data_IF_973761986828
#
_entry.id   IF_973761986828
#
_cell.length_a   1.000
_cell.length_b   1.000
_cell.length_c   1.000
_cell.angle_alpha   90.00
_cell.angle_beta   90.00
_cell.angle_gamma   90.00
#
_symmetry.space_group_name_H-M   'P 1'
#
loop_
_entity.id
_entity.type
_entity.pdbx_description
1 polymer ?
#
# COMPACT_ATOMS: atom_id res chain seq x y z
N UNK A 1 -12.26 26.11 22.80
CA UNK A 1 -12.42 25.05 21.98
C UNK A 1 -11.37 25.66 20.64
N UNK A 2 -10.13 25.05 21.12
CA UNK A 2 -9.24 25.36 20.83
C UNK A 2 -9.19 24.89 18.74
N UNK A 3 -9.38 25.25 17.71
CA UNK A 3 -9.72 24.73 16.45
C UNK A 3 -7.80 24.23 16.38
N UNK A 4 -7.91 22.87 16.42
CA UNK A 4 -6.85 22.28 16.24
C UNK A 4 -6.29 22.03 14.36
N UNK A 5 -5.52 22.64 13.87
CA UNK A 5 -5.45 22.28 12.13
C UNK A 5 -4.41 21.13 12.32
N UNK A 6 -5.11 20.31 11.25
CA UNK A 6 -3.95 19.00 10.67
C UNK A 6 -3.29 19.91 9.82
N UNK A 7 -2.09 20.07 9.93
CA UNK A 7 -1.22 20.02 8.52
C UNK A 7 -1.14 19.14 7.81
N UNK A 8 -1.28 19.02 6.61
CA UNK A 8 -1.06 18.36 5.02
C UNK A 8 0.56 19.01 4.58
N UNK A 9 1.42 18.36 4.65
CA UNK A 9 2.50 18.62 4.10
C UNK A 9 2.78 19.27 2.49
N UNK A 10 1.84 20.32 2.49
CA UNK A 10 1.30 21.26 1.60
C UNK A 10 1.53 22.50 1.59
N UNK A 11 1.74 22.88 2.40
CA UNK A 11 1.60 24.38 2.89
C UNK A 11 3.47 24.82 3.67
N UNK A 12 4.28 24.35 3.27
CA UNK A 12 5.40 25.21 4.06
C UNK A 12 6.17 25.73 2.57
N UNK A 13 5.65 26.83 2.43
CA UNK A 13 6.56 28.04 1.93
C UNK A 13 8.31 28.05 2.54
N UNK A 14 9.26 28.00 1.81
CA UNK A 14 10.75 27.69 1.56
C UNK A 14 10.86 28.62 3.10
N UNK A 15 10.85 29.51 3.65
CA UNK A 15 11.02 30.28 4.50
C UNK A 15 10.61 29.81 6.03
N UNK A 16 9.42 29.53 5.54
CA UNK A 16 9.41 28.31 7.21
C UNK A 16 10.01 27.66 7.69
N UNK A 17 10.82 26.53 6.50
CA UNK A 17 12.74 25.70 6.81
C UNK A 17 13.38 26.34 7.07
N UNK A 18 13.43 27.39 7.09
CA UNK A 18 15.08 28.60 7.18
C UNK A 18 14.94 28.99 9.05
N UNK A 19 14.04 29.42 9.36
CA UNK A 19 13.96 29.66 10.25
C UNK A 19 13.80 28.51 12.01
N UNK A 20 13.35 27.44 11.83
CA UNK A 20 13.23 26.52 12.28
C UNK A 20 14.53 25.44 12.50
N UNK A 21 15.80 25.59 11.48
CA UNK A 21 16.61 24.90 12.13
C UNK A 21 17.77 25.12 13.33
N UNK A 22 17.74 26.45 13.13
CA UNK A 22 18.27 27.07 14.39
C UNK A 22 17.72 27.41 15.79
N UNK A 23 16.74 26.01 15.79
CA UNK A 23 15.83 25.59 16.72
C UNK A 23 16.26 24.41 17.28
N UNK A 24 16.79 23.48 16.25
CA UNK A 24 16.33 21.65 16.23
C UNK A 24 17.22 21.28 17.02
N UNK A 25 18.69 22.02 17.40
CA UNK A 25 19.80 21.49 17.74
C UNK A 25 19.64 20.80 19.11
N UNK A 26 18.81 21.23 19.72
CA UNK A 26 18.19 21.88 21.63
C UNK A 26 17.03 20.47 21.81
N UNK A 27 16.25 20.34 20.73
CA UNK A 27 15.14 19.09 21.08
C UNK A 27 15.14 17.57 20.27
N UNK A 28 16.46 16.86 20.65
CA UNK A 28 16.38 15.38 20.50
C UNK A 28 15.73 14.82 21.64
N UNK A 29 14.47 14.12 21.29
CA UNK A 29 14.65 12.87 22.40
C UNK A 29 12.82 12.52 21.78
N UNK A 30 11.79 13.03 20.73
CA UNK A 30 11.03 12.16 21.09
C UNK A 30 11.08 11.15 19.64
N UNK A 31 10.22 10.22 19.53
CA UNK A 31 10.57 9.00 18.77
C UNK A 31 10.03 9.53 17.56
N UNK A 32 10.20 9.13 15.93
CA UNK A 32 9.25 9.56 15.31
C UNK A 32 9.14 7.95 14.58
N UNK A 33 7.45 7.81 14.41
CA UNK A 33 7.10 6.74 13.60
C UNK A 33 6.38 6.70 12.24
N UNK A 34 6.96 6.48 11.20
CA UNK A 34 6.03 6.48 10.31
C UNK A 34 5.16 5.48 10.13
N UNK A 35 3.70 5.83 9.81
CA UNK A 35 3.05 4.63 9.61
C UNK A 35 2.55 4.47 8.06
N UNK A 36 2.09 2.94 7.34
CA UNK A 36 1.44 3.10 6.66
C UNK A 36 -0.03 1.74 7.10
N UNK A 37 -1.25 2.48 6.72
CA UNK A 37 -2.22 1.95 7.54
C UNK A 37 -2.69 1.42 5.65
N UNK A 38 -1.96 0.03 5.27
CA UNK A 38 -2.46 -0.17 3.84
C UNK A 38 -3.57 -1.67 4.58
N UNK A 39 -4.01 -1.72 3.23
CA UNK A 39 -5.02 -2.50 3.01
C UNK A 39 -5.15 -4.38 3.62
N UNK A 40 -3.60 -4.69 2.80
CA UNK A 40 -3.23 -6.08 3.02
C UNK A 40 -2.59 -5.98 4.35
N UNK A 41 -1.40 -4.54 4.60
CA UNK A 41 -0.27 -5.45 5.16
C UNK A 41 -0.61 -3.69 6.50
N UNK A 42 -0.03 -3.31 7.74
CA UNK A 42 0.15 -2.53 8.49
C UNK A 42 1.44 -2.26 8.70
N UNK A 43 2.45 -1.39 7.80
CA UNK A 43 3.70 -1.49 8.19
C UNK A 43 3.72 -0.29 9.69
N UNK A 44 4.65 -0.25 9.98
CA UNK A 44 5.66 1.21 11.06
C UNK A 44 6.39 0.92 11.06
N UNK A 45 7.13 2.07 10.98
CA UNK A 45 8.81 2.37 10.85
C UNK A 45 9.21 3.17 12.03
N UNK A 46 9.88 2.91 13.21
CA UNK A 46 10.88 3.40 13.82
C UNK A 46 12.16 4.34 13.47
N UNK A 47 11.68 5.14 13.52
CA UNK A 47 12.93 5.90 13.20
C UNK A 47 14.32 5.81 14.35
N UNK A 48 14.20 5.90 15.49
CA UNK A 48 15.41 5.71 16.43
C UNK A 48 15.41 4.19 16.31
N UNK A 49 15.34 2.91 15.96
CA UNK A 49 15.25 1.94 16.50
C UNK A 49 15.78 1.79 14.86
N UNK A 50 15.58 1.98 14.06
CA UNK A 50 15.63 1.62 12.43
C UNK A 50 15.06 0.07 12.31
N UNK A 51 13.69 0.24 12.95
CA UNK A 51 12.79 -0.85 12.58
C UNK A 51 11.79 -0.99 11.97
N UNK A 52 11.19 -2.23 10.93
CA UNK A 52 10.08 -2.14 10.56
C UNK A 52 9.43 -2.86 10.87
N UNK A 53 7.84 -2.48 11.41
CA UNK A 53 7.12 -3.68 11.41
C UNK A 53 6.48 -3.91 10.05
N UNK A 54 6.01 -5.18 9.39
CA UNK A 54 5.01 -5.38 8.64
C UNK A 54 4.35 -6.83 8.77
N UNK A 55 2.95 -6.18 8.91
CA UNK A 55 2.11 -7.18 9.61
C UNK A 55 0.68 -6.92 8.57
N UNK A 56 0.16 -8.34 8.15
CA UNK A 56 -1.38 -8.54 8.27
C UNK A 56 -2.27 -7.51 8.31
N UNK A 57 -3.01 -6.54 7.63
CA UNK A 57 -3.66 -5.54 8.19
C UNK A 57 -5.15 -6.48 8.87
N UNK A 58 -5.34 -7.38 9.71
CA UNK A 58 -6.20 -8.73 10.10
C UNK A 58 -6.53 -8.71 11.53
N UNK A 59 -7.94 -8.33 11.72
CA UNK A 59 -8.19 -8.80 12.72
C UNK A 59 -9.22 -9.90 12.64
N UNK A 60 -8.91 -10.91 14.04
CA UNK A 60 -10.20 -11.92 14.35
C UNK A 60 -10.82 -11.45 15.57
N UNK A 61 -12.03 -11.66 15.73
CA UNK A 61 -13.55 -11.23 16.70
C UNK A 61 -14.18 -12.58 17.47
N UNK A 62 -14.10 -12.59 18.58
CA UNK A 62 -14.78 -13.81 18.72
C UNK A 62 -16.30 -12.75 19.60
N UNK A 63 -17.89 -13.39 19.62
CA UNK A 63 -18.45 -12.06 20.00
C UNK A 63 -18.68 -11.05 19.75
N UNK A 64 -18.66 -10.80 18.28
CA UNK A 64 -19.05 -9.30 18.08
C UNK A 64 -17.71 -8.51 18.28
N UNK A 65 -17.11 -8.30 19.32
CA UNK A 65 -15.85 -6.79 19.90
C UNK A 65 -15.13 -7.42 20.63
N UNK A 66 -14.62 -8.71 20.98
CA UNK A 66 -13.93 -9.17 21.48
C UNK A 66 -12.52 -9.95 20.84
N UNK A 67 -11.50 -9.03 20.46
CA UNK A 67 -10.03 -9.52 19.70
C UNK A 67 -9.52 -10.91 20.40
N UNK A 68 -9.63 -11.79 19.27
CA UNK A 68 -9.23 -13.35 19.35
C UNK A 68 -7.84 -13.09 18.94
N UNK A 69 -7.05 -12.77 17.47
CA UNK A 69 -6.10 -12.68 17.12
C UNK A 69 -6.12 -10.95 16.19
N UNK A 70 -4.91 -11.11 15.58
CA UNK A 70 -4.93 -9.98 15.12
C UNK A 70 -3.52 -10.03 13.94
N UNK A 71 -3.37 -9.30 12.76
CA UNK A 71 -1.94 -9.13 12.00
C UNK A 71 -1.93 -10.70 11.63
N UNK A 72 -0.55 -11.53 11.29
CA UNK A 72 -0.16 -12.69 10.47
C UNK A 72 -1.62 -14.11 11.25
N UNK A 73 -1.39 -13.73 12.46
CA UNK A 73 -2.28 -14.80 13.20
C UNK A 73 -3.94 -15.00 12.30
N UNK A 74 -4.19 -13.42 12.64
CA UNK A 74 -5.44 -13.60 12.66
C UNK A 74 -5.90 -13.83 11.21
N UNK A 75 -4.76 -13.48 10.05
CA UNK A 75 -4.97 -14.08 8.79
C UNK A 75 -4.54 -15.42 8.80
N UNK A 76 -4.21 -16.06 9.10
CA UNK A 76 -3.78 -17.20 8.96
C UNK A 76 -5.10 -17.88 9.24
N UNK A 77 -6.35 -17.57 10.36
CA UNK A 77 -7.38 -18.02 10.25
C UNK A 77 -8.47 -17.74 9.34
N UNK A 78 -8.10 -16.84 8.30
CA UNK A 78 -9.00 -15.92 7.18
C UNK A 78 -9.36 -17.51 6.17
N UNK A 79 -9.89 -17.91 5.86
CA UNK A 79 -11.26 -18.84 5.04
C UNK A 79 -11.03 -20.44 6.06
N UNK A 80 -10.58 -20.09 7.52
CA UNK A 80 -10.49 -21.33 8.20
C UNK A 80 -10.72 -21.30 8.97
N UNK A 81 -11.32 -20.43 9.42
CA UNK A 81 -11.87 -20.40 11.12
C UNK A 81 -13.54 -20.69 11.35
N UNK A 82 -13.82 -21.33 11.69
CA UNK A 82 -15.13 -21.29 12.38
C UNK A 82 -16.49 -20.17 12.37
N UNK A 83 -17.50 -20.27 12.08
CA UNK A 83 -18.44 -18.71 12.08
C UNK A 83 -18.79 -18.41 13.78
N UNK A 84 -17.83 -19.37 14.40
CA UNK A 84 -18.02 -18.54 16.18
C UNK A 84 -16.79 -17.24 16.14
N UNK A 85 -16.02 -17.53 15.08
CA UNK A 85 -14.93 -16.61 15.15
C UNK A 85 -15.16 -15.09 13.58
N UNK A 86 -14.90 -14.46 13.29
CA UNK A 86 -15.01 -13.36 12.72
C UNK A 86 -13.59 -12.83 11.94
N UNK A 87 -13.01 -13.38 10.80
CA UNK A 87 -11.97 -12.51 10.71
C UNK A 87 -11.98 -11.44 9.27
N UNK A 88 -12.28 -10.64 9.78
CA UNK A 88 -12.39 -9.26 9.23
C UNK A 88 -11.18 -8.12 8.83
N UNK A 89 -11.18 -7.63 7.82
CA UNK A 89 -10.14 -6.31 7.57
C UNK A 89 -10.26 -5.12 7.53
N UNK A 90 -9.86 -4.62 8.93
CA UNK A 90 -10.17 -3.26 9.07
C UNK A 90 -9.80 -1.98 8.22
N UNK A 91 -9.30 -1.82 6.95
CA UNK A 91 -8.96 -1.23 6.09
C UNK A 91 -9.46 -1.57 4.85
N UNK A 92 -10.08 -1.08 4.06
CA UNK A 92 -10.71 -1.30 2.74
C UNK A 92 -10.66 -0.29 1.80
N UNK A 93 -9.93 -0.35 0.37
CA UNK A 93 -9.88 0.21 -0.46
C UNK A 93 -9.37 1.48 -0.04
N UNK A 94 -8.37 1.67 0.43
CA UNK A 94 -7.09 2.41 1.07
C UNK A 94 -7.94 3.41 2.22
N UNK A 95 -9.48 2.94 2.88
CA UNK A 95 -9.85 3.60 3.56
C UNK A 95 -10.50 3.28 4.97
N UNK A 96 -10.56 3.73 6.12
CA UNK A 96 -10.64 2.92 7.13
C UNK A 96 -12.07 2.40 7.29
N UNK A 97 -11.98 1.56 7.49
CA UNK A 97 -13.49 0.62 7.71
C UNK A 97 -13.75 0.41 9.23
N UNK A 98 -13.34 0.18 9.77
CA UNK A 98 -13.14 -0.06 11.27
C UNK A 98 -12.46 0.55 12.19
N UNK A 99 -12.95 1.85 12.42
CA UNK A 99 -11.95 2.62 13.44
C UNK A 99 -11.64 1.98 14.34
N UNK A 100 -12.63 1.28 15.52
CA UNK A 100 -12.06 1.19 16.74
C UNK A 100 -11.34 -0.17 16.80
N UNK A 101 -11.52 -0.65 15.87
CA UNK A 101 -10.76 -2.10 16.02
C UNK A 101 -9.35 -1.96 15.15
N UNK A 102 -8.96 -0.71 14.37
CA UNK A 102 -7.43 -0.02 13.92
C UNK A 102 -7.03 0.25 14.73
N UNK A 103 -7.50 0.86 15.75
CA UNK A 103 -7.15 1.76 16.75
C UNK A 103 -6.35 0.97 17.65
N UNK A 104 -7.44 0.07 18.12
CA UNK A 104 -6.68 -1.22 19.15
C UNK A 104 -5.74 -1.70 18.71
N UNK A 105 -5.81 -2.72 17.38
CA UNK A 105 -4.73 -3.00 17.27
C UNK A 105 -3.69 -2.59 17.14
N UNK A 106 -3.60 -1.48 16.07
CA UNK A 106 -2.40 -0.13 16.29
C UNK A 106 -1.62 -0.20 17.60
N UNK A 107 -2.53 0.32 18.27
CA UNK A 107 -1.98 0.48 19.93
C UNK A 107 -1.08 -0.88 20.16
N UNK A 108 -1.82 -2.45 19.98
CA UNK A 108 -0.92 -2.95 20.54
C UNK A 108 0.35 -3.61 19.72
N UNK A 109 0.15 -3.25 18.61
CA UNK A 109 1.36 -3.41 17.89
C UNK A 109 2.66 -2.47 18.00
N UNK A 110 2.30 -1.09 18.41
CA UNK A 110 2.76 -0.20 19.04
C UNK A 110 3.27 -0.48 20.62
N UNK A 111 2.93 -0.84 21.21
CA UNK A 111 2.88 -0.95 22.69
C UNK A 111 3.81 -2.61 22.58
N UNK A 112 3.84 -4.09 21.56
CA UNK A 112 4.19 -4.91 21.75
C UNK A 112 5.40 -4.77 21.06
N UNK A 113 5.59 -4.73 19.83
CA UNK A 113 6.84 -4.82 19.18
C UNK A 113 8.03 -3.28 18.83
N UNK A 114 7.25 -2.09 19.22
CA UNK A 114 8.01 -1.39 18.85
C UNK A 114 9.08 -0.71 20.84
N UNK A 115 10.06 -1.22 20.31
CA UNK A 115 11.07 -0.31 21.62
C UNK A 115 11.17 0.91 21.42
N UNK A 116 10.76 1.74 22.53
CA UNK A 116 10.91 2.95 22.48
C UNK A 116 9.87 3.73 23.08
N UNK A 117 9.83 5.17 23.21
CA UNK A 117 8.89 5.99 24.00
C UNK A 117 7.51 6.10 22.75
N UNK A 118 6.55 5.50 23.33
CA UNK A 118 5.54 5.69 22.23
C UNK A 118 4.81 6.97 22.77
N UNK A 119 4.41 7.05 24.28
CA UNK A 119 3.49 8.12 24.63
C UNK A 119 4.75 9.61 24.40
N UNK A 120 3.49 10.38 23.39
CA UNK A 120 4.22 11.44 23.17
C UNK A 120 5.48 11.49 22.28
N UNK A 121 5.42 10.29 21.36
CA UNK A 121 6.09 10.34 20.18
C UNK A 121 5.53 11.37 18.47
N UNK A 122 6.00 11.89 17.88
CA UNK A 122 5.67 12.19 16.65
C UNK A 122 5.91 10.79 15.42
N UNK A 123 4.22 10.91 14.45
CA UNK A 123 3.74 10.01 14.20
C UNK A 123 3.56 10.77 12.79
N UNK A 124 3.55 10.62 11.67
CA UNK A 124 3.69 10.40 10.17
C UNK A 124 2.76 9.52 9.33
N UNK A 125 1.69 9.88 8.87
CA UNK A 125 0.97 8.59 8.57
C UNK A 125 0.62 8.95 6.98
N UNK A 126 0.83 7.86 6.25
CA UNK A 126 0.52 7.91 4.80
C UNK A 126 -1.32 7.71 4.69
N UNK A 127 -1.70 9.00 3.57
CA UNK A 127 -2.73 8.63 3.04
C UNK A 127 -3.19 8.83 1.46
N UNK A 128 -3.94 7.90 1.27
CA UNK A 128 -4.11 7.92 -0.08
C UNK A 128 -3.85 9.57 -0.45
N UNK A 129 -4.35 9.86 -2.25
CA UNK A 129 -4.33 11.05 -2.96
C UNK A 129 -5.82 11.50 -2.94
N UNK A 130 -6.87 10.52 -3.53
CA UNK A 130 -8.00 10.99 -3.46
C UNK A 130 -9.26 10.21 -2.32
N UNK A 131 -8.94 10.79 -0.99
CA UNK A 131 -9.71 10.93 -0.14
C UNK A 131 -10.14 11.88 0.78
N UNK A 132 -11.69 12.14 1.10
CA UNK A 132 -12.40 13.14 1.63
C UNK A 132 -11.87 13.70 2.79
N UNK A 133 -11.87 14.89 3.44
CA UNK A 133 -11.69 15.54 4.75
C UNK A 133 -12.26 14.92 5.60
N UNK A 134 -13.14 13.80 5.84
CA UNK A 134 -13.71 12.89 6.65
C UNK A 134 -13.03 12.25 6.90
N UNK A 135 -12.49 11.19 5.91
CA UNK A 135 -11.55 10.43 6.05
C UNK A 135 -10.24 10.57 6.09
N UNK A 136 -9.37 11.82 5.69
CA UNK A 136 -8.33 12.64 6.46
C UNK A 136 -8.21 12.77 8.03
N UNK A 137 -9.51 13.34 8.00
CA UNK A 137 -9.64 13.85 9.91
C UNK A 137 -9.76 12.38 10.87
N UNK A 138 -10.53 11.29 9.97
CA UNK A 138 -10.58 9.60 10.72
C UNK A 138 -9.15 9.18 10.70
N UNK A 139 -8.22 9.42 10.17
CA UNK A 139 -6.53 9.22 9.83
C UNK A 139 -6.16 9.68 11.09
N UNK A 140 -6.47 11.12 11.03
CA UNK A 140 -5.72 12.13 11.86
C UNK A 140 -6.16 11.55 13.33
N UNK A 141 -7.88 11.48 13.68
CA UNK A 141 -8.24 11.00 15.10
C UNK A 141 -7.61 10.28 15.38
N UNK A 142 -7.44 8.93 14.80
CA UNK A 142 -6.95 7.49 14.86
C UNK A 142 -5.95 7.47 16.07
N UNK A 143 -4.61 8.63 16.07
CA UNK A 143 -3.88 8.47 17.03
C UNK A 143 -4.22 9.68 18.03
N UNK A 144 -4.88 11.12 17.62
CA UNK A 144 -5.01 12.29 18.24
C UNK A 144 -6.04 11.54 19.96
N UNK A 145 -6.59 10.92 19.35
CA UNK A 145 -7.48 10.47 20.14
C UNK A 145 -7.43 9.31 21.35
N UNK A 146 -6.33 8.99 20.62
CA UNK A 146 -5.76 7.31 21.38
C UNK A 146 -4.78 7.44 22.30
N UNK A 147 -5.06 6.27 23.28
CA UNK A 147 -3.91 6.52 25.03
C UNK A 147 -2.85 7.12 24.48
N UNK A 148 -2.01 7.03 23.38
CA UNK A 148 -0.98 7.57 22.71
C UNK A 148 -0.37 8.80 22.90
N UNK A 149 -1.26 9.21 23.40
CA UNK A 149 -0.75 10.98 23.56
C UNK A 149 0.02 11.49 22.64
N UNK A 150 -0.43 11.92 21.24
CA UNK A 150 0.76 12.14 20.44
C UNK A 150 1.53 13.21 20.70
N UNK A 151 3.08 13.84 20.37
CA UNK A 151 3.23 15.35 20.57
C UNK A 151 2.52 15.89 18.76
N UNK A 152 3.09 15.50 17.76
CA UNK A 152 2.21 15.71 16.62
C UNK A 152 1.58 14.50 15.84
N UNK A 153 0.85 15.01 14.86
CA UNK A 153 0.39 13.93 14.03
C UNK A 153 0.23 14.74 12.56
N UNK A 154 1.14 14.17 11.61
CA UNK A 154 1.28 14.22 10.10
C UNK A 154 0.90 13.53 9.44
N UNK A 155 -0.14 14.23 8.61
CA UNK A 155 -0.77 13.28 7.29
C UNK A 155 0.25 13.44 6.02
N UNK A 156 0.63 12.95 5.17
CA UNK A 156 1.61 12.40 4.00
C UNK A 156 0.71 11.76 3.29
N UNK A 157 0.64 12.54 1.71
CA UNK A 157 0.36 11.48 0.63
C UNK A 157 1.36 10.45 0.34
N UNK A 158 0.57 9.06 0.13
CA UNK A 158 1.65 8.01 -0.19
C UNK A 158 2.65 8.25 -1.37
N UNK A 159 2.36 8.88 -2.80
CA UNK A 159 3.26 8.85 -3.69
C UNK A 159 4.68 10.37 -2.93
N UNK A 160 4.51 10.77 -2.27
CA UNK A 160 5.54 11.64 -1.94
C UNK A 160 6.00 11.08 -1.04
N UNK A 161 5.23 9.94 -0.06
CA UNK A 161 6.41 8.73 0.80
C UNK A 161 7.14 8.20 -0.05
N UNK A 162 6.31 7.90 -1.32
CA UNK A 162 7.16 6.67 -1.92
C UNK A 162 8.45 7.42 -2.72
N UNK A 163 8.19 8.39 -3.01
CA UNK A 163 9.18 9.11 -4.13
C UNK A 163 10.84 9.35 -3.20
N UNK A 164 10.17 9.95 -2.18
CA UNK A 164 11.35 10.22 -0.69
C UNK A 164 11.79 8.76 -0.67
N UNK A 165 10.69 7.76 -0.10
CA UNK A 165 11.46 6.05 -0.06
C UNK A 165 12.77 6.07 -0.67
N UNK A 166 12.20 6.10 -2.18
CA UNK A 166 12.99 5.66 -3.40
C UNK A 166 14.34 6.32 -3.40
N UNK A 167 15.07 7.49 -2.40
CA UNK A 167 15.19 8.35 -2.48
C UNK A 167 15.42 9.47 -3.70
N UNK A 168 14.34 10.04 -4.06
CA UNK A 168 14.29 10.91 -5.20
C UNK A 168 14.07 12.49 -4.24
N UNK A 169 14.43 13.47 -5.04
CA UNK A 169 14.62 14.56 -4.49
C UNK A 169 12.93 15.22 -4.87
N UNK A 170 12.09 14.93 -3.94
CA UNK A 170 11.12 15.74 -4.68
C UNK A 170 10.55 17.15 -4.51
N UNK A 171 11.55 17.53 -4.10
CA UNK A 171 11.42 19.40 -4.13
C UNK A 171 12.27 19.82 -5.25
N UNK A 172 12.67 19.24 -6.11
CA UNK A 172 13.54 19.97 -7.40
C UNK A 172 12.12 20.30 -8.06
N UNK A 173 12.29 21.09 -9.19
CA UNK A 173 11.62 21.44 -10.48
C UNK A 173 11.44 20.46 -11.84
N UNK A 174 11.67 19.40 -11.50
CA UNK A 174 11.71 17.97 -11.89
C UNK A 174 10.35 17.01 -11.77
N UNK A 175 10.03 16.59 -13.31
CA UNK A 175 8.90 15.79 -13.50
C UNK A 175 9.36 14.50 -12.42
N UNK A 176 8.56 13.69 -12.14
CA UNK A 176 8.80 12.19 -10.80
C UNK A 176 7.38 11.72 -11.09
N UNK A 177 7.59 10.56 -11.93
CA UNK A 177 6.28 9.77 -11.79
C UNK A 177 6.59 8.24 -11.08
N UNK A 178 5.20 8.26 -10.39
CA UNK A 178 5.67 7.08 -9.01
C UNK A 178 4.09 6.32 -9.33
N UNK A 179 4.14 4.92 -9.60
CA UNK A 179 3.36 3.84 -9.49
C UNK A 179 3.18 3.56 -8.34
N UNK A 180 2.28 3.36 -7.44
CA UNK A 180 2.23 2.65 -6.41
C UNK A 180 1.34 1.08 -6.49
N UNK A 181 1.26 0.04 -6.91
CA UNK A 181 0.51 -0.92 -7.04
C UNK A 181 -0.11 -1.69 -5.58
N UNK A 182 -0.77 -1.29 -5.11
CA UNK A 182 -1.28 -1.87 -3.98
C UNK A 182 -2.03 -3.60 -3.81
N UNK A 183 -2.68 -3.45 -2.53
CA UNK A 183 -3.50 -4.59 -2.50
C UNK A 183 -4.66 -3.90 -3.01
N UNK A 184 -5.23 -3.41 -2.44
CA UNK A 184 -7.05 -2.63 -2.89
C UNK A 184 -6.65 -1.16 -4.14
N UNK A 185 -5.66 -1.24 -4.19
CA UNK A 185 -5.42 0.45 -4.95
C UNK A 185 -4.30 0.74 -6.14
N UNK A 186 -4.25 1.15 -7.00
CA UNK A 186 -3.21 1.41 -7.41
C UNK A 186 -3.15 3.03 -7.92
N UNK A 187 -2.06 3.79 -7.27
CA UNK A 187 -2.04 5.43 -7.45
C UNK A 187 -0.85 5.58 -8.42
N UNK A 188 -1.41 6.24 -9.63
CA UNK A 188 -0.45 6.94 -10.69
C UNK A 188 -0.26 8.28 -10.66
N UNK A 189 0.64 8.66 -10.05
CA UNK A 189 1.03 10.36 -9.55
C UNK A 189 2.10 10.75 -10.31
N UNK A 190 1.85 11.84 -10.59
CA UNK A 190 3.18 13.23 -11.20
C UNK A 190 3.53 14.06 -10.19
N UNK A 191 4.59 14.48 -9.56
CA UNK A 191 5.68 15.10 -8.18
C UNK A 191 5.98 16.04 -9.08
N UNK A 192 6.21 16.97 -8.77
CA UNK A 192 7.12 18.35 -8.97
C UNK A 192 6.97 19.13 -7.55
N UNK A 193 8.50 19.99 -7.34
CA UNK A 193 8.39 20.95 -6.42
C UNK A 193 7.56 20.41 -4.90
N UNK A 194 7.82 19.37 -4.42
CA UNK A 194 7.26 18.74 -3.03
C UNK A 194 5.64 18.87 -3.46
N UNK A 195 5.09 18.83 -4.30
CA UNK A 195 3.82 18.55 -4.72
C UNK A 195 2.75 17.67 -5.59
N UNK A 196 1.96 17.25 -5.37
CA UNK A 196 0.98 16.67 -6.85
C UNK A 196 0.85 17.25 -7.81
N UNK A 197 1.15 16.86 -8.66
CA UNK A 197 0.48 17.87 -10.17
C UNK A 197 -0.14 17.12 -10.86
N UNK A 198 -0.19 15.94 -11.01
CA UNK A 198 -1.24 15.05 -11.62
C UNK A 198 -1.51 13.27 -10.19
N UNK A 199 -2.47 13.23 -10.57
CA UNK A 199 -2.98 11.79 -9.54
C UNK A 199 -3.92 11.12 -10.28
N UNK A 200 -3.84 10.08 -9.93
CA UNK A 200 -5.49 9.06 -10.53
C UNK A 200 -5.13 7.96 -9.36
N UNK A 201 -6.08 7.54 -8.54
CA UNK A 201 -6.55 6.40 -7.71
C UNK A 201 -7.18 5.31 -8.35
N UNK A 202 -6.62 4.15 -8.78
CA UNK A 202 -7.48 3.55 -8.90
C UNK A 202 -8.26 2.32 -7.76
N UNK A 203 -9.46 2.26 -7.89
CA UNK A 203 -10.16 1.17 -6.78
C UNK A 203 -9.75 -0.17 -6.75
N UNK A 204 -8.52 -0.48 -7.58
CA UNK A 204 -8.09 -2.08 -7.48
C UNK A 204 -6.69 -2.31 -7.50
N UNK A 205 -6.16 -3.57 -7.55
CA UNK A 205 -4.93 -4.06 -6.90
C UNK A 205 -4.60 -5.26 -6.82
N UNK A 206 -4.21 -5.91 -6.03
CA UNK A 206 -3.59 -7.20 -5.80
C UNK A 206 -4.47 -7.93 -5.67
N UNK A 207 -5.75 -7.52 -4.84
CA UNK A 207 -6.73 -8.25 -4.38
C UNK A 207 -7.72 -8.36 -5.55
N UNK A 208 -7.83 -7.24 -6.38
CA UNK A 208 -8.83 -7.75 -7.46
C UNK A 208 -7.93 -8.73 -8.56
N UNK A 209 -6.86 -8.87 -8.74
CA UNK A 209 -6.19 -10.32 -9.49
C UNK A 209 -6.56 -10.94 -9.30
N UNK A 210 -6.22 -11.31 -7.88
CA UNK A 210 -6.69 -12.49 -7.16
C UNK A 210 -8.17 -12.88 -7.56
N UNK A 211 -9.41 -12.25 -7.40
CA UNK A 211 -10.59 -12.72 -7.77
C UNK A 211 -10.62 -12.98 -9.50
N UNK A 212 -10.10 -12.09 -10.15
CA UNK A 212 -10.13 -12.79 -11.60
C UNK A 212 -8.93 -14.27 -11.82
N UNK A 213 -8.62 -14.58 -11.04
CA UNK A 213 -7.94 -15.43 -11.38
C UNK A 213 -8.95 -16.82 -10.94
N UNK A 214 -9.28 -16.47 -9.69
CA UNK A 214 -10.36 -17.32 -8.48
C UNK A 214 -11.67 -17.15 -9.96
N UNK A 215 -12.21 -16.37 -10.41
CA UNK A 215 -13.19 -16.57 -11.58
C UNK A 215 -12.60 -17.21 -12.73
N UNK A 216 -11.11 -17.02 -13.39
CA UNK A 216 -11.01 -17.55 -14.11
C UNK A 216 -10.96 -18.80 -14.56
N UNK A 217 -10.10 -19.44 -13.05
CA UNK A 217 -9.93 -21.10 -12.71
C UNK A 217 -11.54 -21.69 -12.77
N UNK A 218 -12.40 -21.04 -11.80
CA UNK A 218 -13.84 -21.45 -11.93
C UNK A 218 -14.35 -21.49 -13.40
N UNK A 219 -14.06 -20.61 -13.54
CA UNK A 219 -14.52 -20.66 -15.67
C UNK A 219 -14.31 -21.77 -16.46
N UNK A 220 -12.74 -22.00 -16.10
CA UNK A 220 -11.86 -22.91 -17.29
C UNK A 220 -12.14 -24.42 -16.94
N UNK A 221 -12.49 -24.12 -15.74
CA UNK A 221 -11.71 -25.54 -15.27
C UNK A 221 -12.75 -26.28 -13.81
N UNK A 222 -13.67 -25.42 -13.68
CA UNK A 222 -15.24 -25.79 -12.54
C UNK A 222 -14.62 -25.84 -11.44
N UNK A 223 -13.02 -25.39 -10.95
CA UNK A 223 -12.59 -25.45 -9.94
C UNK A 223 -12.58 -24.29 -8.90
N UNK A 224 -13.22 -24.15 -8.02
CA UNK A 224 -12.85 -23.07 -6.77
C UNK A 224 -12.17 -23.56 -5.88
N UNK A 225 -11.70 -22.41 -5.82
CA UNK A 225 -9.92 -22.15 -5.13
C UNK A 225 -10.66 -20.93 -4.43
N UNK A 226 -9.37 -20.76 -2.42
CA UNK A 226 -9.71 -19.66 -2.30
C UNK A 226 -8.67 -18.73 -2.26
N UNK A 227 -9.51 -17.46 -1.86
CA UNK A 227 -7.70 -16.04 -1.92
C UNK A 227 -7.00 -16.57 -1.63
N UNK A 228 -6.29 -16.83 -0.77
CA UNK A 228 -4.71 -17.53 -0.40
C UNK A 228 -4.41 -18.30 -1.19
N UNK A 229 -5.35 -19.29 -2.08
CA UNK A 229 -4.20 -19.96 -3.47
C UNK A 229 -4.29 -19.14 -4.46
N UNK A 230 -4.85 -17.68 -4.63
CA UNK A 230 -5.22 -17.31 -5.92
C UNK A 230 -4.15 -16.51 -5.59
N UNK A 231 -4.15 -16.00 -4.54
CA UNK A 231 -2.49 -15.04 -3.88
C UNK A 231 -1.53 -15.75 -4.52
N UNK A 232 -1.36 -16.85 -3.80
CA UNK A 232 -0.36 -17.87 -4.53
C UNK A 232 0.05 -17.86 -5.84
N UNK A 233 -0.95 -18.03 -6.21
CA UNK A 233 -1.06 -18.28 -8.37
C UNK A 233 -0.28 -17.27 -8.76
N UNK A 234 -0.79 -15.64 -8.12
CA UNK A 234 -0.32 -14.62 -8.59
C UNK A 234 1.02 -14.10 -8.16
N UNK A 235 1.68 -14.43 -7.23
CA UNK A 235 2.77 -14.52 -6.19
C UNK A 235 3.81 -15.22 -7.10
N UNK A 236 3.69 -16.48 -7.42
CA UNK A 236 4.34 -17.83 -7.90
C UNK A 236 4.62 -17.44 -9.78
N UNK A 237 3.22 -17.17 -10.01
CA UNK A 237 2.98 -17.70 -11.66
C UNK A 237 2.80 -16.25 -12.47
N UNK A 238 2.39 -15.46 -12.00
CA UNK A 238 1.56 -14.17 -12.34
C UNK A 238 2.95 -13.76 -13.36
N UNK A 239 2.60 -13.20 -14.55
CA UNK A 239 3.75 -12.25 -15.23
C UNK A 239 2.59 -11.35 -16.23
N UNK A 240 3.27 -10.36 -16.86
CA UNK A 240 2.90 -8.55 -16.93
C UNK A 240 3.07 -9.47 -18.68
N UNK A 241 3.70 -10.57 -18.93
CA UNK A 241 4.19 -11.33 -20.33
C UNK A 241 3.75 -12.65 -20.41
N UNK A 242 3.23 -13.11 -21.50
CA UNK A 242 2.73 -14.40 -21.92
C UNK A 242 4.00 -15.33 -22.16
N UNK A 243 3.71 -16.92 -22.00
CA UNK A 243 5.19 -17.81 -22.31
C UNK A 243 5.95 -17.87 -20.58
N UNK A 244 5.24 -17.69 -19.59
CA UNK A 244 5.93 -18.47 -18.42
C UNK A 244 5.05 -19.66 -18.51
N UNK A 245 6.31 -20.63 -18.55
CA UNK A 245 6.17 -22.10 -18.13
C UNK A 245 5.93 -22.79 -17.30
N UNK A 246 6.51 -22.03 -16.09
CA UNK A 246 5.72 -23.11 -14.86
C UNK A 246 4.68 -23.34 -13.94
N UNK A 247 4.48 -24.02 -13.38
CA UNK A 247 3.27 -24.58 -13.16
C UNK A 247 3.23 -24.73 -11.80
N UNK A 248 2.16 -25.17 -10.91
CA UNK A 248 1.68 -25.19 -9.74
C UNK A 248 0.71 -25.67 -9.33
N UNK A 249 0.80 -27.04 -8.37
CA UNK A 249 -0.38 -27.66 -8.15
C UNK A 249 -1.30 -27.26 -7.16
N UNK A 250 -2.46 -27.12 -7.55
CA UNK A 250 -3.51 -26.81 -5.89
C UNK A 250 -4.58 -27.74 -5.82
N UNK A 251 -4.98 -27.28 -4.76
CA UNK A 251 -6.48 -28.30 -4.40
C UNK A 251 -7.56 -26.79 -4.22
N UNK A 252 -8.70 -27.67 -4.88
CA UNK A 252 -9.96 -26.80 -4.82
C UNK A 252 -11.23 -27.24 -4.98
N UNK A 253 -12.66 -27.02 -5.11
CA UNK A 253 -13.60 -28.16 -5.27
C UNK A 253 -13.72 -27.84 -6.36
N UNK A 254 -14.52 -29.08 -7.01
CA UNK A 254 -14.91 -29.16 -8.16
C UNK A 254 -16.51 -28.95 -8.17
N UNK A 255 -16.99 -28.22 -8.90
CA UNK A 255 -18.02 -27.84 -9.21
C UNK A 255 -19.06 -29.10 -9.36
N UNK A 256 -18.94 -30.15 -9.81
CA UNK A 256 -19.72 -30.81 -10.52
C UNK A 256 -19.74 -32.11 -9.24
N UNK A 257 -18.55 -32.59 -8.79
CA UNK A 257 -19.28 -33.43 -7.90
C UNK A 257 -18.90 -33.01 -6.53
N UNK A 258 -18.89 -31.81 -6.19
CA UNK A 258 -18.00 -31.04 -4.95
C UNK A 258 -16.89 -31.53 -4.09
N UNK A 259 -16.53 -32.37 -4.33
CA UNK A 259 -15.45 -32.70 -3.72
C UNK A 259 -14.33 -32.08 -3.61
N UNK A 260 -12.89 -32.28 -3.35
CA UNK A 260 -12.10 -31.46 -3.21
C UNK A 260 -11.23 -32.05 -4.34
N UNK A 261 -9.97 -32.06 -5.04
CA UNK A 261 -9.50 -32.30 -6.11
C UNK A 261 -8.03 -31.33 -6.12
N UNK A 262 -6.75 -32.27 -6.75
CA UNK A 262 -6.03 -31.15 -7.31
C UNK A 262 -5.78 -31.29 -8.49
N UNK A 263 -5.22 -29.75 -8.86
CA UNK A 263 -5.09 -29.49 -10.20
C UNK A 263 -3.75 -28.69 -10.67
N UNK A 264 -3.30 -29.22 -11.22
CA UNK A 264 -1.35 -28.18 -11.87
C UNK A 264 -2.57 -27.28 -12.78
N UNK A 265 -1.85 -25.74 -12.17
CA UNK A 265 -1.88 -24.42 -12.80
C UNK A 265 -0.60 -24.13 -13.84
N UNK A 266 -0.73 -23.60 -14.83
CA UNK A 266 0.49 -22.94 -15.45
C UNK A 266 0.57 -21.86 -15.48
N UNK A 267 1.80 -21.37 -15.45
CA UNK A 267 1.96 -19.59 -15.56
C UNK A 267 0.88 -19.05 -16.64
N UNK A 268 0.94 -19.58 -18.21
CA UNK A 268 -0.41 -19.04 -19.56
C UNK A 268 -1.66 -18.63 -18.71
N UNK A 269 -2.38 -19.87 -17.70
CA UNK A 269 -3.80 -19.81 -17.06
C UNK A 269 -3.93 -18.47 -16.46
N UNK A 270 -2.72 -18.43 -15.54
CA UNK A 270 -2.30 -17.28 -14.20
C UNK A 270 -2.22 -16.07 -15.34
N UNK A 271 -1.82 -15.48 -16.41
CA UNK A 271 -1.43 -14.75 -17.27
C UNK A 271 -2.72 -14.05 -18.12
N UNK A 272 -3.40 -14.95 -18.55
CA UNK A 272 -4.32 -15.37 -19.23
C UNK A 272 -5.89 -14.79 -18.50
N UNK A 273 -6.24 -14.88 -17.08
CA UNK A 273 -6.63 -14.54 -15.50
C UNK A 273 -6.48 -13.25 -15.65
N UNK A 274 -5.07 -12.51 -15.61
CA UNK A 274 -5.27 -11.24 -15.53
C UNK A 274 -4.68 -10.08 -16.18
N UNK A 275 -3.98 -10.64 -17.49
CA UNK A 275 -3.87 -9.02 -18.65
C UNK A 275 -4.61 -8.00 -18.48
N UNK A 276 -6.28 -7.88 -18.40
CA UNK A 276 -6.77 -7.39 -18.56
C UNK A 276 -6.82 -6.23 -17.46
N UNK A 277 -6.61 -6.76 -15.96
CA UNK A 277 -6.60 -5.90 -14.92
C UNK A 277 -4.90 -5.38 -15.13
N UNK A 278 -4.18 -5.98 -15.76
CA UNK A 278 -2.45 -5.21 -16.33
C UNK A 278 -3.15 -4.18 -17.51
N UNK A 279 -4.00 -4.42 -18.12
CA UNK A 279 -3.79 -3.48 -19.06
C UNK A 279 -4.23 -2.05 -18.81
N UNK A 280 -5.21 -2.72 -17.74
CA UNK A 280 -6.26 -1.40 -17.39
C UNK A 280 -5.77 -0.39 -16.21
N UNK A 281 -4.40 -0.94 -15.87
CA UNK A 281 -2.95 -0.10 -14.84
C UNK A 281 -2.27 0.48 -16.38
N UNK A 282 -2.23 0.21 -17.00
CA UNK A 282 -1.01 0.66 -18.57
C UNK A 282 -1.77 1.51 -19.46
N UNK A 283 -3.65 1.68 -18.91
CA UNK A 283 -4.03 2.78 -19.57
C UNK A 283 -4.18 4.02 -18.73
N UNK A 284 -4.26 3.56 -18.04
CA UNK A 284 -4.47 4.68 -16.84
C UNK A 284 -2.69 5.30 -16.72
N UNK A 285 -1.67 4.76 -16.71
CA UNK A 285 -0.33 5.51 -16.95
C UNK A 285 -0.25 6.09 -18.23
N UNK A 286 -1.01 5.48 -19.82
CA UNK A 286 -0.55 6.62 -20.31
C UNK A 286 -1.98 7.80 -20.33
N UNK A 287 -3.27 7.71 -19.89
CA UNK A 287 -3.45 8.94 -19.57
C UNK A 287 -3.20 9.52 -18.66
N UNK A 288 -2.43 9.27 -17.12
CA UNK A 288 -1.27 10.37 -17.09
C UNK A 288 -0.67 11.26 -17.57
N UNK A 289 0.48 10.11 -18.30
CA UNK A 289 1.29 11.01 -19.52
C UNK A 289 0.29 11.66 -20.28
N UNK A 290 -0.24 11.91 -20.95
CA UNK A 290 -1.20 12.29 -21.88
C UNK A 290 -1.47 13.60 -21.96
N UNK A 291 -1.93 13.84 -20.06
CA UNK A 291 -2.50 15.09 -19.39
C UNK A 291 -1.22 16.01 -18.81
N UNK A 292 -0.19 14.67 -18.54
CA UNK A 292 1.17 15.31 -18.12
C UNK A 292 1.72 16.94 -19.14
N UNK A 293 2.31 18.26 -18.02
CA UNK A 293 2.39 19.06 -18.75
C UNK A 293 4.10 19.05 -19.70
N UNK A 294 4.11 19.31 -20.63
CA UNK A 294 5.69 18.52 -21.94
C UNK A 294 6.71 18.19 -21.18
N UNK A 295 7.14 19.98 -20.37
CA UNK A 295 8.49 19.74 -19.71
C UNK A 295 8.91 18.81 -18.46
N UNK A 296 7.39 18.50 -17.64
CA UNK A 296 7.52 17.20 -16.48
C UNK A 296 7.47 16.04 -17.38
N UNK A 297 6.82 15.77 -18.57
CA UNK A 297 6.90 14.70 -19.45
C UNK A 297 8.21 14.44 -19.95
N UNK A 298 8.62 14.86 -20.81
CA UNK A 298 10.75 14.87 -20.79
C UNK A 298 11.30 14.65 -19.66
N UNK A 299 11.12 15.45 -18.34
CA UNK A 299 12.03 14.85 -17.42
C UNK A 299 11.81 13.27 -16.88
N UNK A 300 10.08 12.91 -16.72
CA UNK A 300 9.90 11.44 -16.82
C UNK A 300 10.42 10.66 -18.37
N UNK A 301 10.85 11.17 -19.14
CA UNK A 301 11.16 10.27 -20.62
C UNK A 301 12.39 9.90 -20.02
N UNK A 302 13.10 10.82 -19.26
CA UNK A 302 14.52 10.82 -18.85
C UNK A 302 14.89 9.95 -17.87
N UNK A 303 14.10 9.99 -16.88
CA UNK A 303 14.42 9.92 -15.36
C UNK A 303 13.71 8.38 -15.38
N UNK A 304 13.00 7.97 -16.19
CA UNK A 304 11.83 6.71 -15.84
C UNK A 304 10.59 7.17 -15.09
N UNK A 305 9.72 5.98 -15.55
CA UNK A 305 8.60 5.75 -14.21
C UNK A 305 9.18 5.08 -13.28
N UNK A 306 8.85 5.25 -12.01
CA UNK A 306 9.19 4.42 -10.85
C UNK A 306 8.03 3.55 -10.38
N UNK A 307 8.25 2.41 -10.00
CA UNK A 307 6.76 1.33 -9.71
C UNK A 307 7.25 0.44 -8.01
N UNK A 308 6.25 1.12 -7.28
CA UNK A 308 5.73 0.63 -5.56
C UNK A 308 4.99 0.21 -5.59
N UNK A 309 4.76 -0.34 -4.55
CA UNK A 309 3.87 -1.39 -3.60
C UNK A 309 4.10 -2.99 -3.46
N UNK A 310 3.62 -3.58 -3.18
CA UNK A 310 3.44 -5.20 -2.93
C UNK A 310 3.12 -5.82 -4.24
N UNK A 311 2.29 -5.52 -5.11
CA UNK A 311 1.76 -6.18 -6.23
C UNK A 311 2.57 -5.56 -7.96
N UNK A 312 3.31 -4.06 -7.00
CA UNK A 312 4.82 -4.49 -8.28
C UNK A 312 5.39 -5.66 -8.77
N UNK A 313 5.95 -6.39 -7.80
CA UNK A 313 6.76 -7.32 -8.02
C UNK A 313 6.08 -8.61 -9.18
N UNK A 314 5.26 -8.93 -9.79
CA UNK A 314 4.65 -9.15 -10.50
C UNK A 314 5.37 -9.55 -11.99
N UNK A 315 6.22 -10.92 -11.78
CA UNK A 315 7.27 -10.94 -13.09
C UNK A 315 6.49 -10.06 -14.51
N UNK A 316 8.18 -9.44 -15.06
CA UNK A 316 7.87 -9.03 -16.41
C UNK A 316 7.04 -7.66 -16.08
N UNK A 317 6.48 -7.09 -15.31
CA UNK A 317 5.70 -6.05 -14.80
C UNK A 317 6.47 -4.99 -15.49
N UNK A 318 7.32 -4.97 -15.33
CA UNK A 318 8.93 -3.88 -16.11
C UNK A 318 8.32 -3.51 -17.35
N UNK A 319 8.76 -5.14 -17.90
CA UNK A 319 8.62 -5.43 -19.58
C UNK A 319 7.32 -4.78 -20.01
N UNK A 320 6.28 -5.36 -19.54
CA UNK A 320 4.98 -4.84 -19.91
C UNK A 320 4.92 -3.25 -19.80
N UNK A 321 4.92 -2.80 -18.91
CA UNK A 321 5.12 -1.04 -19.21
C UNK A 321 5.48 -0.62 -19.85
N UNK A 322 7.12 -0.96 -20.01
CA UNK A 322 8.06 -0.41 -21.00
C UNK A 322 7.58 -0.46 -22.32
N UNK A 323 7.04 -1.34 -22.70
CA UNK A 323 6.78 -2.47 -24.00
C UNK A 323 5.63 -1.23 -24.37
N UNK A 324 4.52 -0.77 -23.81
CA UNK A 324 3.49 -0.26 -23.68
C UNK A 324 3.49 1.46 -23.63
N UNK A 325 4.47 2.03 -23.00
CA UNK A 325 4.71 3.10 -22.77
C UNK A 325 6.30 3.86 -23.61
N UNK A 326 7.35 2.78 -24.05
CA UNK A 326 8.55 3.48 -24.09
C UNK A 326 9.18 3.86 -23.53
N UNK A 327 8.64 3.99 -21.87
CA UNK A 327 9.87 4.80 -20.90
C UNK A 327 10.16 3.73 -20.07
N UNK A 328 11.40 3.77 -19.86
CA UNK A 328 11.94 2.82 -19.21
C UNK A 328 11.35 2.99 -17.24
N UNK A 329 11.66 1.89 -16.71
CA UNK A 329 10.67 1.62 -15.84
C UNK A 329 11.86 0.91 -14.30
N UNK A 330 11.58 2.09 -13.63
CA UNK A 330 12.83 2.09 -12.06
C UNK A 330 12.15 1.11 -11.29
N UNK A 331 12.73 0.14 -10.76
CA UNK A 331 12.10 -0.51 -9.37
C UNK A 331 12.88 -0.75 -8.41
N UNK A 332 12.38 -1.22 -7.47
CA UNK A 332 13.13 -1.06 -6.30
C UNK A 332 13.06 -2.37 -4.83
N UNK A 333 14.23 -3.14 -4.48
CA UNK A 333 14.63 -3.71 -3.50
C UNK A 333 13.23 -4.67 -2.67
N UNK A 334 12.42 -3.32 -2.07
CA UNK A 334 11.22 -3.76 -1.23
C UNK A 334 10.02 -2.85 -1.59
N UNK A 335 9.77 -3.09 -2.59
CA UNK A 335 8.99 -1.50 -3.22
C UNK A 335 7.58 -1.93 -1.99
N UNK A 336 6.75 -2.35 -1.13
CA UNK A 336 5.86 -2.90 -0.26
C UNK A 336 6.51 -1.55 1.30
N UNK A 337 7.69 -1.43 1.08
CA UNK A 337 8.09 -0.70 2.44
C UNK A 337 8.50 0.65 1.95
N UNK A 338 8.65 1.25 0.84
CA UNK A 338 8.55 2.78 -0.31
C UNK A 338 8.13 3.84 0.90
N UNK A 339 6.85 3.62 0.77
CA UNK A 339 5.55 4.52 1.64
C UNK A 339 6.52 4.83 2.99
N UNK A 340 6.44 3.53 3.57
CA UNK A 340 6.94 3.74 5.47
C UNK A 340 8.32 4.18 5.65
N UNK A 341 8.85 3.82 4.66
CA UNK A 341 10.91 4.17 4.44
C UNK A 341 10.81 5.88 4.20
N UNK A 342 9.57 6.34 3.12
CA UNK A 342 9.83 7.56 3.02
C UNK A 342 9.35 8.60 3.98
N UNK A 343 8.22 8.00 4.82
CA UNK A 343 7.64 9.02 5.73
C UNK A 343 8.31 9.28 6.80
N UNK A 344 9.49 8.66 7.64
CA UNK A 344 10.62 9.06 8.49
C UNK A 344 11.65 9.73 7.71
N UNK A 345 12.03 10.12 6.51
CA UNK A 345 12.74 11.03 5.73
C UNK A 345 12.78 12.35 5.57
N UNK A 346 11.07 12.62 5.51
CA UNK A 346 10.60 13.97 5.24
C UNK A 346 10.76 14.21 6.35
N UNK A 347 10.53 14.14 8.04
CA UNK A 347 10.83 14.85 9.11
C UNK A 347 12.60 14.99 10.02
#
# INVERSE_FOLDING_TARGET
>A
MGSYRYEILRETTTDSLIMENNTREKKMNSNVYGIDLGTCNMKIYCKTSNKILNEKNTIALVKKDQIYAYGDAAYAMYEKAPETINVTFPVISGVIADFNNLQTMLQMYLEEHMKGKIRGAEFIVAVPTDITDVEKRAFFEMFYKSKLKPKSVLLCEKPIADAVGLGLDVNEPTGIMVVDIGADTTEISVISLGGLVLSDLLHFGGNRIDESIITYVKRTYNLVIGQKTAQALKEKLGSGIPGNTETMVIVGRDVVSGLPIEMEITGEVVYEAIKDNLNSICNSIKMILEKTPPELAKDIIHSGIYITGGSSQIHNLSQLFKDITGIEINTCEEPEECVVRGLVKIV
#
